data_IF_010335662039
#
_entry.id   IF_010335662039
#
_cell.length_a   1.000
_cell.length_b   1.000
_cell.length_c   1.000
_cell.angle_alpha   90.00
_cell.angle_beta   90.00
_cell.angle_gamma   90.00
#
_symmetry.space_group_name_H-M   'P 1'
#
loop_
_entity.id
_entity.type
_entity.pdbx_description
1 polymer ?
#
# COMPACT_ATOMS: atom_id res chain seq x y z
N UNK A 1 41.07 8.13 -48.01
CA UNK A 1 40.12 8.04 -48.33
C UNK A 1 39.34 6.71 -47.17
N UNK A 2 38.41 7.43 -46.91
CA UNK A 2 37.80 6.84 -45.09
C UNK A 2 36.19 6.93 -45.18
N UNK A 3 35.37 5.88 -45.65
CA UNK A 3 33.79 5.43 -45.57
C UNK A 3 33.57 3.95 -45.53
N UNK A 4 34.66 2.89 -44.39
CA UNK A 4 34.06 1.62 -44.76
C UNK A 4 33.96 1.42 -43.11
N UNK A 5 32.78 1.41 -42.33
CA UNK A 5 32.25 1.44 -41.51
C UNK A 5 30.84 1.74 -41.33
N UNK A 6 29.82 1.11 -40.86
CA UNK A 6 28.51 1.60 -40.34
C UNK A 6 27.30 1.62 -41.66
N UNK A 7 27.43 0.26 -42.36
CA UNK A 7 26.26 -0.02 -42.99
C UNK A 7 25.22 -1.07 -42.24
N UNK A 8 25.14 -0.88 -40.90
CA UNK A 8 23.83 -1.79 -40.54
C UNK A 8 22.63 -1.55 -40.56
N UNK A 9 21.83 -2.09 -41.81
CA UNK A 9 20.71 -2.05 -42.20
C UNK A 9 20.14 -2.53 -41.01
N UNK A 10 19.24 -1.92 -40.39
CA UNK A 10 18.57 -1.88 -39.33
C UNK A 10 17.34 -2.84 -40.35
N UNK A 11 17.12 -4.36 -39.70
CA UNK A 11 16.55 -4.69 -40.74
C UNK A 11 15.19 -4.90 -40.31
N UNK A 12 14.21 -4.19 -40.55
CA UNK A 12 12.84 -3.67 -40.00
C UNK A 12 12.17 -5.57 -39.71
N UNK A 13 12.38 -6.37 -40.34
CA UNK A 13 11.81 -7.38 -40.76
C UNK A 13 12.55 -8.27 -39.14
N UNK A 14 13.74 -7.93 -38.94
CA UNK A 14 14.39 -8.62 -37.88
C UNK A 14 13.35 -8.34 -36.28
N UNK A 15 13.83 -6.51 -36.28
CA UNK A 15 12.99 -6.15 -35.32
C UNK A 15 11.45 -6.21 -35.28
N UNK A 16 10.45 -6.51 -36.01
CA UNK A 16 9.02 -6.80 -36.26
C UNK A 16 9.05 -8.35 -35.78
N UNK A 17 9.79 -9.27 -35.99
CA UNK A 17 9.74 -10.49 -35.39
C UNK A 17 10.16 -10.81 -34.37
N UNK A 18 11.76 -9.82 -33.51
CA UNK A 18 12.17 -9.53 -32.62
C UNK A 18 10.58 -9.46 -31.46
N UNK A 19 10.32 -8.41 -31.98
CA UNK A 19 9.11 -7.67 -31.14
C UNK A 19 7.81 -8.51 -31.21
N UNK A 20 7.42 -9.28 -32.46
CA UNK A 20 6.07 -10.33 -32.45
C UNK A 20 6.40 -11.10 -31.46
N UNK A 21 7.39 -11.84 -31.20
CA UNK A 21 8.17 -12.92 -30.26
C UNK A 21 7.86 -12.73 -28.90
N UNK A 22 8.81 -11.64 -28.88
CA UNK A 22 8.55 -10.71 -27.43
C UNK A 22 7.12 -10.55 -26.81
N UNK A 23 6.34 -10.09 -27.53
CA UNK A 23 4.91 -9.73 -27.47
C UNK A 23 4.31 -11.66 -27.31
N UNK A 24 4.61 -12.61 -28.00
CA UNK A 24 3.66 -13.94 -28.16
C UNK A 24 4.09 -14.12 -26.72
N UNK A 25 5.42 -14.05 -26.57
CA UNK A 25 6.33 -14.80 -24.97
C UNK A 25 5.16 -14.13 -24.05
N UNK A 26 5.26 -12.75 -23.64
CA UNK A 26 4.84 -11.94 -23.03
C UNK A 26 3.39 -12.16 -22.76
N UNK A 27 2.21 -12.37 -23.56
CA UNK A 27 1.30 -12.68 -23.48
C UNK A 27 0.29 -14.58 -22.94
N UNK A 28 2.08 -15.14 -23.74
CA UNK A 28 1.54 -16.70 -23.15
C UNK A 28 2.06 -16.60 -21.49
N UNK A 29 2.92 -16.22 -21.33
CA UNK A 29 3.24 -15.60 -19.71
C UNK A 29 2.52 -14.92 -18.81
N UNK A 30 1.54 -14.07 -19.23
CA UNK A 30 0.47 -13.15 -18.86
C UNK A 30 -0.82 -14.35 -18.85
N UNK A 31 -0.68 -14.66 -19.54
CA UNK A 31 -2.42 -15.84 -19.62
C UNK A 31 -2.22 -16.72 -18.41
N UNK A 32 -0.90 -17.75 -18.95
CA UNK A 32 -0.61 -18.75 -17.79
C UNK A 32 -0.73 -17.94 -16.63
N UNK A 33 -0.12 -17.20 -16.18
CA UNK A 33 -0.45 -16.55 -15.20
C UNK A 33 -1.44 -15.97 -14.59
N UNK A 34 -2.60 -15.60 -15.35
CA UNK A 34 -3.67 -15.24 -15.35
C UNK A 34 -4.46 -16.38 -15.15
N UNK A 35 -4.32 -17.36 -15.64
CA UNK A 35 -5.09 -18.68 -15.51
C UNK A 35 -5.00 -19.47 -14.25
N UNK A 36 -3.95 -19.44 -13.76
CA UNK A 36 -3.11 -19.87 -12.47
C UNK A 36 -3.78 -18.88 -11.37
N UNK A 37 -3.75 -17.71 -11.55
CA UNK A 37 -4.31 -16.69 -10.98
C UNK A 37 -6.26 -17.05 -10.35
N UNK A 38 -6.61 -17.24 -11.55
CA UNK A 38 -8.22 -17.38 -11.53
C UNK A 38 -8.57 -18.79 -11.01
N UNK A 39 -7.62 -19.95 -11.13
CA UNK A 39 -7.49 -21.20 -10.36
C UNK A 39 -7.60 -21.01 -9.03
N UNK A 40 -6.84 -19.86 -8.71
CA UNK A 40 -6.48 -20.16 -6.95
C UNK A 40 -7.12 -18.90 -6.45
N UNK A 41 -8.28 -18.39 -7.42
CA UNK A 41 -9.44 -17.33 -6.57
C UNK A 41 -10.49 -18.22 -5.37
N UNK A 42 -10.88 -19.61 -5.84
CA UNK A 42 -12.00 -20.08 -4.44
C UNK A 42 -11.44 -20.20 -3.61
N UNK A 43 -9.97 -20.89 -3.47
CA UNK A 43 -9.57 -20.72 -2.64
C UNK A 43 -9.09 -19.59 -1.54
N UNK A 44 -8.17 -18.48 -2.44
CA UNK A 44 -8.23 -17.49 -1.92
C UNK A 44 -9.46 -16.66 -1.22
N UNK A 45 -10.78 -17.09 -1.95
CA UNK A 45 -12.23 -16.17 -1.37
C UNK A 45 -13.00 -17.32 -0.19
N UNK A 46 -12.48 -18.74 -0.01
CA UNK A 46 -12.77 -19.37 1.25
C UNK A 46 -11.71 -18.62 1.93
N UNK A 47 -10.74 -18.51 1.86
CA UNK A 47 -9.73 -18.25 3.64
C UNK A 47 -9.94 -16.72 3.45
N UNK A 48 -10.27 -15.99 2.82
CA UNK A 48 -11.04 -14.33 2.65
C UNK A 48 -12.00 -14.83 3.65
N UNK A 49 -13.23 -15.12 3.45
CA UNK A 49 -14.48 -15.76 4.12
C UNK A 49 -14.39 -16.16 5.47
N UNK A 50 -13.71 -16.55 5.54
CA UNK A 50 -12.95 -17.35 7.02
C UNK A 50 -12.22 -16.18 8.23
N UNK A 51 -11.49 -15.80 7.35
CA UNK A 51 -10.41 -14.45 8.00
C UNK A 51 -11.35 -13.27 8.23
N UNK A 52 -12.52 -12.95 7.48
CA UNK A 52 -13.72 -12.13 7.50
C UNK A 52 -14.12 -12.63 8.63
N UNK A 53 -14.72 -13.78 8.54
CA UNK A 53 -15.80 -14.22 9.39
C UNK A 53 -15.06 -14.25 11.00
N UNK A 54 -13.90 -14.65 11.40
CA UNK A 54 -13.28 -15.03 12.71
C UNK A 54 -12.57 -13.41 13.23
N UNK A 55 -12.45 -12.47 12.08
CA UNK A 55 -11.70 -10.82 12.28
C UNK A 55 -13.05 -10.15 12.94
N UNK A 56 -14.12 -10.57 12.42
CA UNK A 56 -15.89 -9.66 12.41
C UNK A 56 -15.68 -10.31 13.75
N UNK A 57 -16.16 -11.65 14.27
CA UNK A 57 -15.89 -12.08 15.71
C UNK A 57 -15.10 -11.64 16.78
N UNK A 58 -13.83 -11.69 16.67
CA UNK A 58 -12.84 -10.62 16.90
C UNK A 58 -13.09 -9.55 17.30
N UNK A 59 -13.74 -8.63 16.27
CA UNK A 59 -13.85 -7.26 16.72
C UNK A 59 -15.44 -7.40 17.01
N UNK A 60 -16.42 -7.99 16.81
CA UNK A 60 -17.73 -7.95 17.34
C UNK A 60 -17.68 -8.06 19.07
N UNK A 61 -16.67 -9.43 19.34
CA UNK A 61 -16.41 -9.61 20.63
C UNK A 61 -15.11 -9.23 21.57
N UNK A 62 -15.03 -7.87 20.92
CA UNK A 62 -14.23 -7.44 21.73
C UNK A 62 -13.20 -7.10 23.09
N UNK A 63 -14.50 -6.79 23.78
CA UNK A 63 -14.18 -6.55 25.13
C UNK A 63 -14.47 -8.29 25.82
N UNK A 64 -14.67 -8.58 25.52
CA UNK A 64 -14.78 -10.18 25.65
C UNK A 64 -13.63 -11.01 25.55
N UNK A 65 -12.92 -11.00 24.39
CA UNK A 65 -11.83 -11.28 24.02
C UNK A 65 -10.93 -10.57 24.39
N UNK A 66 -10.56 -9.12 25.10
CA UNK A 66 -9.98 -8.71 25.84
C UNK A 66 -9.78 -8.77 26.93
N UNK A 67 -10.78 -9.08 28.17
CA UNK A 67 -10.93 -10.11 29.56
C UNK A 67 -10.49 -11.00 29.32
N UNK A 68 -10.47 -12.24 28.32
CA UNK A 68 -9.85 -13.47 28.34
C UNK A 68 -8.29 -13.50 28.56
N UNK A 69 -7.86 -12.71 27.17
CA UNK A 69 -6.47 -11.70 26.98
C UNK A 69 -5.79 -11.56 28.26
N UNK A 70 -6.41 -10.66 29.32
CA UNK A 70 -6.25 -9.79 30.64
C UNK A 70 -5.94 -11.52 31.65
N UNK A 71 -7.03 -12.13 31.82
CA UNK A 71 -6.39 -13.41 32.01
C UNK A 71 -5.29 -14.09 32.22
N UNK A 72 -5.04 -14.16 30.83
CA UNK A 72 -4.19 -15.39 30.62
C UNK A 72 -2.89 -14.76 30.12
N UNK A 73 -2.41 -13.11 30.20
CA UNK A 73 -1.37 -12.62 30.72
C UNK A 73 -0.71 -12.90 32.07
N UNK A 74 0.31 -13.24 32.42
CA UNK A 74 0.55 -13.34 33.59
C UNK A 74 1.84 -12.25 33.68
N UNK A 75 1.27 -10.59 33.92
CA UNK A 75 1.87 -9.59 34.07
C UNK A 75 0.83 -8.93 35.14
N UNK A 76 1.40 -7.86 35.94
CA UNK A 76 1.07 -6.95 36.81
C UNK A 76 -0.07 -6.07 36.31
N UNK A 77 -1.54 -6.06 37.09
CA UNK A 77 -2.42 -4.95 36.37
C UNK A 77 -2.03 -3.76 36.13
N UNK A 78 -0.89 -3.13 36.74
CA UNK A 78 -1.04 -1.58 36.35
C UNK A 78 -0.13 -1.76 34.64
N UNK A 79 0.62 -2.68 34.69
CA UNK A 79 1.23 -2.51 33.19
C UNK A 79 0.87 -3.17 31.99
N UNK A 80 -0.27 -4.56 32.35
CA UNK A 80 -1.22 -4.59 31.80
C UNK A 80 -2.16 -3.29 30.87
N UNK A 81 -2.72 -2.89 31.68
CA UNK A 81 -3.73 -1.16 31.90
C UNK A 81 -2.71 -0.20 30.49
N UNK A 82 -1.40 0.01 30.81
CA UNK A 82 -0.61 0.70 30.15
C UNK A 82 -0.76 0.16 28.63
N UNK A 83 -0.04 -1.05 28.56
CA UNK A 83 0.25 -1.84 27.40
C UNK A 83 -1.13 -1.18 26.36
N UNK A 84 -2.56 -1.77 27.30
CA UNK A 84 -3.71 -1.65 26.84
C UNK A 84 -3.54 -0.41 26.01
N UNK A 85 -3.60 0.84 27.27
CA UNK A 85 -3.76 2.01 26.55
C UNK A 85 -2.74 2.45 25.66
N UNK A 86 -1.85 2.03 25.40
CA UNK A 86 -0.82 2.72 24.35
C UNK A 86 -1.22 1.73 23.43
N UNK A 87 -1.61 0.70 23.35
CA UNK A 87 -2.04 -0.01 22.12
C UNK A 87 -3.24 1.00 21.60
N UNK A 88 -4.16 1.02 21.77
CA UNK A 88 -5.13 2.07 21.89
C UNK A 88 -4.71 3.43 21.40
N UNK A 89 -3.69 3.93 21.72
CA UNK A 89 -2.97 5.10 21.55
C UNK A 89 -2.72 4.66 19.90
N UNK A 90 -1.59 3.97 20.16
CA UNK A 90 -1.58 3.79 18.74
C UNK A 90 -2.01 3.61 17.26
N UNK A 91 -3.33 2.70 17.80
CA UNK A 91 -4.00 2.21 16.72
C UNK A 91 -5.11 3.30 16.45
N UNK A 92 -5.46 4.43 17.42
CA UNK A 92 -6.23 4.96 17.08
C UNK A 92 -5.54 6.53 16.60
N UNK A 93 -4.34 7.00 16.57
CA UNK A 93 -3.30 7.33 16.00
C UNK A 93 -2.87 7.28 14.33
N UNK A 94 -2.78 6.01 14.40
CA UNK A 94 -2.32 5.62 12.94
C UNK A 94 -3.42 5.50 12.00
N UNK A 95 -4.37 5.24 12.69
CA UNK A 95 -6.00 5.02 11.79
C UNK A 95 -6.34 6.60 11.52
N UNK A 96 -6.06 7.62 12.09
CA UNK A 96 -6.59 9.26 11.84
C UNK A 96 -5.21 9.73 10.99
N UNK A 97 -3.68 9.22 11.26
CA UNK A 97 -2.73 9.54 10.11
C UNK A 97 -2.92 8.40 8.61
N UNK A 98 -3.10 7.37 8.44
CA UNK A 98 -4.13 7.19 7.37
C UNK A 98 -4.74 8.07 6.73
N UNK A 99 -5.94 8.20 7.46
CA UNK A 99 -7.38 8.94 6.81
C UNK A 99 -6.24 10.37 6.43
N UNK A 100 -5.91 11.05 7.11
CA UNK A 100 -4.97 12.10 6.82
C UNK A 100 -4.43 12.25 5.97
N UNK A 101 -3.62 10.86 5.62
CA UNK A 101 -2.71 10.87 4.32
C UNK A 101 -3.66 10.87 3.00
N UNK A 102 -4.40 9.62 3.53
CA UNK A 102 -5.56 9.76 2.11
C UNK A 102 -6.24 11.00 1.24
N UNK A 103 -6.57 11.93 2.36
CA UNK A 103 -7.32 12.90 2.11
C UNK A 103 -6.17 13.96 1.30
N UNK A 104 -5.02 14.10 1.75
CA UNK A 104 -3.81 15.07 1.10
C UNK A 104 -3.76 14.65 -0.10
N UNK A 105 -3.72 12.91 -0.18
CA UNK A 105 -3.58 12.54 -1.41
C UNK A 105 -4.70 12.78 -2.59
N UNK A 106 -5.60 12.50 -2.38
CA UNK A 106 -6.83 12.90 -3.14
C UNK A 106 -6.77 14.02 -3.75
N UNK A 107 -6.56 15.00 -2.73
CA UNK A 107 -6.64 16.53 -3.37
C UNK A 107 -5.76 16.79 -4.27
N UNK A 108 -4.19 16.39 -3.67
CA UNK A 108 -3.11 16.46 -4.84
C UNK A 108 -3.44 15.75 -6.31
N UNK A 109 -3.50 14.92 -6.37
CA UNK A 109 -4.65 14.23 -7.15
C UNK A 109 -5.11 14.59 -8.59
N UNK A 110 -6.48 15.21 -7.66
CA UNK A 110 -7.70 16.22 -8.21
C UNK A 110 -7.10 17.18 -8.60
N UNK A 111 -5.89 18.25 -7.98
CA UNK A 111 -5.40 19.21 -8.98
C UNK A 111 -4.29 18.38 -10.05
N UNK A 112 -3.78 17.29 -9.87
CA UNK A 112 -3.20 17.16 -11.20
C UNK A 112 -4.26 16.75 -12.37
N UNK A 113 -5.41 16.63 -11.52
CA UNK A 113 -6.51 16.24 -13.04
C UNK A 113 -7.48 17.19 -13.32
N UNK A 114 -7.40 18.27 -12.52
CA UNK A 114 -7.94 19.87 -13.01
C UNK A 114 -6.97 20.28 -13.95
N UNK A 115 -5.47 19.91 -13.85
CA UNK A 115 -4.10 20.57 -14.78
C UNK A 115 -4.31 20.19 -16.07
N UNK A 116 -4.53 18.59 -16.30
CA UNK A 116 -4.60 17.96 -17.38
C UNK A 116 -6.11 17.45 -17.47
N UNK A 117 -6.78 18.89 -17.63
CA UNK A 117 -8.05 18.66 -18.27
C UNK A 117 -8.75 17.58 -18.17
N UNK A 118 -9.10 16.18 -17.05
CA UNK A 118 -9.86 15.44 -17.23
C UNK A 118 -10.77 15.51 -16.57
N UNK A 119 -12.05 14.87 -17.26
CA UNK A 119 -13.29 15.07 -16.83
C UNK A 119 -13.47 14.38 -15.81
N UNK A 120 -14.73 14.18 -14.89
CA UNK A 120 -14.89 13.61 -13.17
C UNK A 120 -14.05 13.47 -12.39
N UNK A 121 -13.26 14.88 -12.24
CA UNK A 121 -12.28 15.20 -11.62
C UNK A 121 -12.31 14.06 -9.78
N UNK A 122 -14.16 15.00 -9.23
CA UNK A 122 -14.65 14.55 -8.46
C UNK A 122 -14.64 13.03 -8.29
N UNK A 123 -15.01 12.26 -9.30
CA UNK A 123 -14.80 10.77 -9.06
C UNK A 123 -13.84 10.25 -8.84
N UNK A 124 -12.40 10.68 -9.31
CA UNK A 124 -10.94 10.30 -9.21
C UNK A 124 -10.94 10.91 -7.56
N UNK A 125 -10.94 12.18 -7.07
CA UNK A 125 -10.66 12.55 -6.05
C UNK A 125 -11.36 11.37 -4.62
N UNK A 126 -12.42 10.69 -5.04
CA UNK A 126 -13.44 10.03 -4.05
C UNK A 126 -12.89 8.73 -4.11
N UNK A 127 -12.70 7.99 -5.27
CA UNK A 127 -12.11 6.77 -5.21
C UNK A 127 -10.59 6.29 -5.07
N UNK A 128 -10.08 7.48 -5.44
CA UNK A 128 -8.50 7.99 -4.71
C UNK A 128 -8.52 7.82 -3.28
N UNK A 129 -9.23 8.51 -2.35
CA UNK A 129 -9.64 8.43 -0.66
C UNK A 129 -10.10 7.31 -0.18
N UNK A 130 -10.64 6.53 -1.21
CA UNK A 130 -11.07 5.31 -0.45
C UNK A 130 -9.93 4.48 -0.85
N UNK A 131 -9.52 4.88 -1.92
CA UNK A 131 -8.40 3.03 -2.27
C UNK A 131 -7.12 3.81 -1.73
N UNK A 132 -6.86 4.76 -0.87
CA UNK A 132 -5.77 5.19 -0.23
C UNK A 132 -6.13 4.35 1.77
N UNK A 133 -7.00 4.72 1.86
CA UNK A 133 -7.55 3.88 2.93
C UNK A 133 -7.21 2.68 3.69
N UNK A 134 -6.83 1.83 2.39
CA UNK A 134 -7.02 0.23 2.62
C UNK A 134 -5.12 0.31 2.49
N UNK A 135 -4.50 -0.09 3.85
CA UNK A 135 -3.11 -0.33 3.87
C UNK A 135 -2.68 -1.00 2.84
N UNK A 136 -2.99 -2.13 2.38
CA UNK A 136 -2.34 -3.29 2.13
C UNK A 136 -2.84 -3.55 -0.02
N UNK A 137 -3.49 -2.35 -0.04
CA UNK A 137 -3.92 -2.69 -1.57
C UNK A 137 -3.44 -1.55 -2.37
N UNK A 138 -3.28 0.20 -1.29
CA UNK A 138 -3.61 1.43 -1.52
C UNK A 138 -4.45 2.07 -3.45
N UNK A 139 -3.31 3.10 -3.40
CA UNK A 139 -3.62 3.70 -4.80
C UNK A 139 -3.29 2.79 -6.01
N UNK A 140 -3.07 2.14 -5.56
CA UNK A 140 -1.87 0.94 -6.86
C UNK A 140 -2.95 -0.04 -7.97
N UNK A 141 -3.97 -0.36 -6.83
CA UNK A 141 -5.42 -0.80 -7.71
C UNK A 141 -5.93 0.40 -8.63
N UNK A 142 -5.99 1.46 -8.39
CA UNK A 142 -6.70 2.15 -9.18
C UNK A 142 -5.82 2.88 -10.15
N UNK A 143 -4.69 3.29 -10.16
CA UNK A 143 -4.00 3.66 -10.91
C UNK A 143 -3.22 2.45 -12.20
N UNK A 144 -3.60 1.45 -12.14
CA UNK A 144 -2.79 0.25 -12.69
C UNK A 144 -3.40 0.27 -13.78
N UNK A 145 -5.32 0.30 -13.61
CA UNK A 145 -6.09 0.05 -14.71
C UNK A 145 -6.41 0.86 -15.15
N UNK A 146 -6.42 2.67 -14.20
CA UNK A 146 -6.31 3.63 -15.62
C UNK A 146 -5.03 3.92 -16.00
N UNK A 147 -3.90 3.52 -16.08
CA UNK A 147 -2.71 4.03 -16.58
C UNK A 147 -3.27 2.94 -18.04
N UNK A 148 -3.04 2.06 -17.73
CA UNK A 148 -3.53 1.10 -18.89
C UNK A 148 -4.99 1.45 -19.75
N UNK A 149 -5.57 2.22 -19.08
CA UNK A 149 -6.86 2.81 -19.88
C UNK A 149 -6.60 4.05 -20.77
N UNK A 150 -5.36 4.70 -20.09
CA UNK A 150 -4.99 5.76 -20.92
C UNK A 150 -3.57 5.60 -21.99
N UNK A 151 -2.98 4.40 -21.81
CA UNK A 151 -2.55 3.94 -22.93
C UNK A 151 -2.76 3.46 -23.69
N UNK A 152 -4.31 2.53 -23.54
CA UNK A 152 -5.10 1.43 -24.60
C UNK A 152 -5.92 3.25 -25.61
N UNK A 153 -6.07 4.26 -25.11
CA UNK A 153 -6.66 5.51 -25.43
C UNK A 153 -5.69 6.42 -26.50
N UNK A 154 -3.88 5.72 -26.87
CA UNK A 154 -3.01 6.42 -27.34
C UNK A 154 -2.54 7.45 -26.54
N UNK A 155 -2.82 7.75 -25.52
CA UNK A 155 -1.82 9.19 -25.03
C UNK A 155 -0.98 8.86 -24.08
N UNK A 156 -0.01 8.53 -24.68
CA UNK A 156 1.33 7.50 -23.82
C UNK A 156 2.10 9.13 -22.70
N UNK A 157 1.97 10.03 -23.00
CA UNK A 157 2.73 11.05 -22.68
C UNK A 157 1.53 10.87 -21.01
N UNK A 158 0.29 11.49 -21.28
CA UNK A 158 -0.47 11.78 -20.47
C UNK A 158 -0.36 10.38 -18.80
N UNK A 159 -0.24 9.21 -19.75
CA UNK A 159 0.01 7.74 -18.95
C UNK A 159 1.18 7.49 -17.92
N UNK A 160 2.34 8.25 -18.88
CA UNK A 160 3.68 8.16 -18.15
C UNK A 160 3.82 9.29 -16.92
N UNK A 161 2.80 10.24 -16.70
CA UNK A 161 2.66 11.39 -15.96
C UNK A 161 2.32 11.17 -14.88
N UNK A 162 1.13 10.12 -15.09
CA UNK A 162 0.09 9.67 -14.02
C UNK A 162 0.65 8.52 -12.87
N UNK A 163 1.76 7.71 -13.72
CA UNK A 163 2.27 6.47 -13.19
C UNK A 163 2.99 7.55 -12.38
N UNK A 164 4.03 8.43 -12.70
CA UNK A 164 5.17 9.07 -12.21
C UNK A 164 4.74 10.11 -11.18
N UNK A 165 3.61 10.61 -10.95
CA UNK A 165 3.12 11.45 -9.75
C UNK A 165 2.31 10.30 -9.24
N UNK A 166 2.14 9.21 -9.18
CA UNK A 166 1.59 8.12 -8.36
C UNK A 166 2.51 7.54 -7.49
N UNK A 167 3.99 7.46 -7.93
CA UNK A 167 5.29 7.08 -7.17
C UNK A 167 5.42 7.38 -5.80
N UNK A 168 5.23 8.92 -5.30
CA UNK A 168 5.00 9.91 -4.30
C UNK A 168 4.33 9.28 -3.44
N UNK A 169 3.03 8.44 -3.62
CA UNK A 169 2.12 8.07 -2.63
C UNK A 169 2.75 6.54 -2.12
N UNK A 170 3.11 5.67 -3.01
CA UNK A 170 3.53 5.03 -2.45
C UNK A 170 5.05 4.80 -1.65
N UNK A 171 5.21 5.61 -1.48
CA UNK A 171 6.73 6.01 -0.61
C UNK A 171 6.29 6.87 0.43
N UNK A 172 4.90 7.54 0.36
CA UNK A 172 4.63 8.13 1.61
C UNK A 172 4.08 7.22 2.55
N UNK A 173 3.22 5.92 2.14
CA UNK A 173 2.88 5.25 3.08
C UNK A 173 4.04 4.28 3.69
N UNK A 174 5.08 4.20 3.49
CA UNK A 174 5.81 3.64 4.51
C UNK A 174 6.61 5.11 5.53
N UNK A 175 6.15 6.17 5.58
CA UNK A 175 6.32 7.23 6.39
C UNK A 175 5.50 7.66 7.60
N UNK A 176 4.08 6.90 7.39
CA UNK A 176 3.20 7.62 8.53
C UNK A 176 3.49 6.55 9.42
N UNK A 177 3.87 5.21 9.35
CA UNK A 177 4.02 4.07 10.16
C UNK A 177 5.19 4.07 11.19
N UNK A 178 5.95 5.06 10.55
CA UNK A 178 7.22 5.12 11.35
C UNK A 178 7.61 6.48 11.79
N UNK A 179 6.82 7.76 11.79
CA UNK A 179 6.87 9.00 12.74
C UNK A 179 6.41 8.60 14.23
N UNK A 180 6.01 8.06 14.64
CA UNK A 180 5.55 7.79 15.80
C UNK A 180 5.82 7.03 16.80
N UNK A 181 6.95 7.59 16.75
CA UNK A 181 8.47 6.77 18.33
C UNK A 181 8.56 8.37 18.60
N UNK A 182 7.64 8.35 19.92
CA UNK A 182 7.75 9.57 19.97
C UNK A 182 9.03 9.72 21.14
N UNK A 183 9.78 10.93 21.25
CA UNK A 183 11.14 11.49 21.36
C UNK A 183 11.45 11.26 23.18
N UNK A 184 10.34 10.56 23.81
CA UNK A 184 10.53 10.42 24.70
C UNK A 184 11.43 8.91 25.93
N UNK A 185 12.19 8.40 24.64
CA UNK A 185 13.00 7.19 25.50
C UNK A 185 14.05 8.06 25.45
N UNK A 186 14.40 9.13 26.19
CA UNK A 186 15.53 9.87 26.67
C UNK A 186 15.30 10.67 27.66
N UNK A 187 14.39 10.42 28.54
CA UNK A 187 13.92 11.05 29.77
C UNK A 187 13.90 10.13 30.79
N UNK A 188 15.08 10.20 32.35
CA UNK A 188 15.73 9.78 33.10
C UNK A 188 14.33 8.95 33.72
N UNK A 189 13.48 9.38 33.56
CA UNK A 189 12.35 8.84 34.77
C UNK A 189 11.79 7.83 34.51
N UNK A 190 11.93 7.30 33.07
CA UNK A 190 10.73 6.24 32.15
C UNK A 190 11.24 5.12 32.75
N UNK A 191 12.40 4.75 33.40
CA UNK A 191 13.00 3.70 34.14
C UNK A 191 12.02 2.75 34.75
N UNK A 192 11.98 1.24 34.15
CA UNK A 192 11.16 0.76 34.90
C UNK A 192 11.47 -0.09 36.71
N UNK A 193 10.96 0.08 37.83
CA UNK A 193 11.31 0.49 39.16
C UNK A 193 12.41 -0.69 39.32
N UNK A 194 12.55 -1.67 38.30
CA UNK A 194 13.58 -2.59 38.11
C UNK A 194 15.14 -2.63 38.07
N UNK A 195 15.15 -1.36 36.93
CA UNK A 195 16.30 -1.13 36.48
C UNK A 195 16.89 0.05 37.42
N UNK A 196 16.10 0.78 38.32
CA UNK A 196 16.72 1.78 39.43
C UNK A 196 17.51 1.14 40.43
N UNK A 197 17.35 -0.51 40.80
CA UNK A 197 18.15 -1.04 42.20
C UNK A 197 19.28 -1.46 41.29
N UNK A 198 19.66 -1.40 40.46
CA UNK A 198 21.01 -2.02 40.16
C UNK A 198 22.19 -0.82 39.98
N UNK A 199 21.74 0.63 39.95
CA UNK A 199 22.66 1.44 40.49
C UNK A 199 22.75 2.17 42.04
N UNK A 200 22.44 1.24 42.80
CA UNK A 200 22.64 1.95 44.18
C UNK A 200 23.22 0.79 44.99
N UNK A 201 24.44 0.10 44.17
CA UNK A 201 25.05 -1.08 44.89
C UNK A 201 26.74 -0.95 44.20
#
# INVERSE_FOLDING_TARGET
MTAARLGTRVDLAALQDAFSSAVKTGVRGLAGNLFSIIGGLPELFIGFTVLFFVLFQLLRSGDRTLEWVRTVLPLEPAVQDELFEGTHLLLHNSLVGTVAVAGAQAVLLGAVFLVLGLGNVVFWIVTTFIAAMVPLVGASIVWAPASVSLFLVGRPVPAVVSSRAATPALWSTSSAATVVRPLDAESPSSLPSYARLEVST
#
